data_IF_421299703657
#
_entry.id   IF_421299703657
#
_cell.length_a   1.000
_cell.length_b   1.000
_cell.length_c   1.000
_cell.angle_alpha   90.00
_cell.angle_beta   90.00
_cell.angle_gamma   90.00
#
_symmetry.space_group_name_H-M   'P 1'
#
loop_
_entity.id
_entity.type
_entity.pdbx_description
1 polymer ?
#
# COMPACT_ATOMS: atom_id res chain seq x y z
N UNK A 1 11.89 -20.04 -1.55
CA UNK A 1 12.12 -18.47 -0.92
C UNK A 1 10.79 -17.80 -0.18
N UNK A 2 10.96 -17.20 0.87
CA UNK A 2 9.96 -16.51 1.54
C UNK A 2 10.00 -14.90 0.13
N UNK A 3 8.48 -14.20 0.13
CA UNK A 3 8.76 -12.62 -0.27
C UNK A 3 8.99 -12.06 0.82
N UNK A 4 10.21 -10.72 0.41
CA UNK A 4 10.60 -9.77 1.16
C UNK A 4 9.84 -8.44 0.81
N UNK A 5 9.02 -8.20 -0.13
CA UNK A 5 8.89 -6.96 -0.34
C UNK A 5 7.93 -7.51 -1.68
N UNK A 6 6.30 -6.43 -1.36
CA UNK A 6 5.38 -6.33 -2.41
C UNK A 6 5.15 -4.57 -2.97
N UNK A 7 5.28 -4.39 -4.29
CA UNK A 7 4.93 -3.42 -4.65
C UNK A 7 3.79 -3.44 -5.54
N UNK A 8 2.98 -2.62 -5.14
CA UNK A 8 1.17 -2.42 -5.75
C UNK A 8 0.98 -1.02 -6.44
N UNK A 9 0.48 -1.49 -7.65
CA UNK A 9 -0.43 0.14 -7.76
C UNK A 9 -1.34 0.37 -7.28
N UNK A 10 -1.76 1.51 -8.17
CA UNK A 10 -3.38 2.53 -7.40
C UNK A 10 -4.59 2.03 -8.01
N UNK A 11 -4.36 2.50 -9.35
CA UNK A 11 -5.60 2.69 -9.98
C UNK A 11 -5.42 1.34 -10.86
N UNK A 12 -7.01 0.75 -10.41
CA UNK A 12 -7.29 -0.31 -11.23
C UNK A 12 -6.55 -2.05 -10.34
N UNK A 13 -5.77 -1.28 -9.27
CA UNK A 13 -4.96 -2.88 -8.91
C UNK A 13 -5.23 -2.55 -7.06
N UNK A 14 -5.11 -1.65 -6.18
CA UNK A 14 -5.27 -1.67 -4.83
C UNK A 14 -6.72 -0.83 -4.78
N UNK A 15 -7.25 -0.04 -5.74
CA UNK A 15 -8.11 0.68 -5.01
C UNK A 15 -9.19 -0.06 -6.21
N UNK A 16 -10.38 -0.64 -5.68
CA UNK A 16 -11.74 -0.80 -6.35
C UNK A 16 -12.50 -0.04 -7.26
N UNK A 17 -13.07 -0.17 -8.47
CA UNK A 17 -14.06 0.79 -9.26
C UNK A 17 -14.61 1.89 -8.58
N UNK A 18 -15.32 2.01 -7.24
CA UNK A 18 -15.89 2.93 -6.03
C UNK A 18 -14.02 4.01 -6.10
N UNK A 19 -12.89 3.51 -6.02
CA UNK A 19 -11.85 4.05 -5.85
C UNK A 19 -11.92 4.19 -4.26
N UNK A 20 -12.09 2.93 -3.60
CA UNK A 20 -12.48 2.34 -2.12
C UNK A 20 -11.00 1.58 -2.37
N UNK A 21 -9.93 1.46 -0.54
CA UNK A 21 -9.48 0.56 -0.09
C UNK A 21 -10.57 -0.59 0.68
N UNK A 22 -11.08 -1.95 0.43
CA UNK A 22 -11.57 -2.48 0.42
C UNK A 22 -11.32 -2.77 2.47
N UNK A 23 -11.85 -3.72 3.10
CA UNK A 23 -11.92 -4.01 4.46
C UNK A 23 -10.43 -5.36 4.32
N UNK A 24 -10.81 -6.33 3.16
CA UNK A 24 -9.97 -7.43 2.88
C UNK A 24 -8.64 -6.95 2.35
N UNK A 25 -8.46 -5.91 1.14
CA UNK A 25 -7.23 -5.38 1.12
C UNK A 25 -6.46 -4.87 2.08
N UNK A 26 -7.06 -3.82 3.34
CA UNK A 26 -6.42 -3.27 4.03
C UNK A 26 -6.02 -4.63 4.75
N UNK A 27 -6.69 -5.46 5.14
CA UNK A 27 -6.59 -7.04 6.24
C UNK A 27 -5.24 -7.35 5.74
N UNK A 28 -5.62 -7.59 4.55
CA UNK A 28 -4.28 -8.68 3.65
C UNK A 28 -2.58 -7.92 3.90
N UNK A 29 -2.93 -6.24 3.95
CA UNK A 29 -1.35 -5.81 3.75
C UNK A 29 -1.09 -5.56 5.36
N UNK A 30 -1.98 -5.37 6.13
CA UNK A 30 -1.58 -5.01 7.73
C UNK A 30 -1.02 -6.57 7.68
N UNK A 31 -1.68 -7.87 7.68
CA UNK A 31 -0.75 -9.44 7.56
C UNK A 31 0.27 -9.13 7.02
N UNK A 32 0.71 -8.96 5.78
CA UNK A 32 1.82 -9.38 4.96
C UNK A 32 3.15 -8.08 6.19
N UNK A 33 2.38 -6.96 6.81
CA UNK A 33 3.47 -6.36 7.18
C UNK A 33 3.86 -6.36 8.82
N UNK A 34 2.71 -7.21 9.26
CA UNK A 34 3.51 -8.00 10.23
C UNK A 34 4.13 -9.16 10.37
N UNK A 35 4.08 -9.72 9.09
CA UNK A 35 5.36 -10.73 8.72
C UNK A 35 6.65 -10.62 8.00
N UNK A 36 6.38 -9.43 8.02
CA UNK A 36 8.05 -8.76 8.00
C UNK A 36 7.95 -8.46 6.10
N UNK A 37 7.28 -8.67 5.74
CA UNK A 37 7.18 -7.88 4.69
C UNK A 37 7.00 -6.17 4.36
N UNK A 38 8.06 -6.13 3.17
CA UNK A 38 7.43 -4.63 2.94
C UNK A 38 6.47 -4.25 1.85
N UNK A 39 5.62 -3.46 2.16
CA UNK A 39 4.73 -2.95 1.76
C UNK A 39 4.90 -1.45 0.47
N UNK A 40 4.99 -1.01 -0.46
CA UNK A 40 5.73 -0.39 -1.09
C UNK A 40 4.10 0.16 -2.40
N UNK A 41 3.48 1.31 -2.03
CA UNK A 41 2.98 1.94 -3.24
C UNK A 41 3.68 2.32 -4.04
N UNK A 42 3.38 2.06 -5.74
CA UNK A 42 4.02 2.13 -6.29
C UNK A 42 2.97 2.85 -7.47
N UNK A 43 3.35 4.35 -7.66
CA UNK A 43 1.94 4.74 -9.02
C UNK A 43 3.20 6.08 -9.10
N UNK A 44 1.96 6.55 -10.35
CA UNK A 44 2.36 7.94 -11.20
C UNK A 44 1.90 9.03 -10.29
N UNK A 45 0.84 9.19 -9.71
CA UNK A 45 0.34 10.15 -8.76
C UNK A 45 1.31 10.87 -7.82
N UNK A 46 1.48 11.84 -7.97
CA UNK A 46 2.17 13.29 -6.97
C UNK A 46 1.71 12.54 -5.45
N UNK A 47 3.03 13.00 -4.63
CA UNK A 47 2.72 12.46 -3.58
C UNK A 47 1.56 12.49 -2.85
N UNK A 48 1.24 13.67 -3.24
CA UNK A 48 -0.18 14.51 -2.24
C UNK A 48 -1.15 13.70 -2.74
N UNK A 49 -1.03 13.02 -4.05
CA UNK A 49 -2.27 12.05 -4.37
C UNK A 49 -2.38 11.03 -3.58
N UNK A 50 -1.41 10.41 -2.82
CA UNK A 50 -1.00 9.22 -2.43
C UNK A 50 -1.00 9.15 -0.93
N UNK A 51 -0.72 10.33 -0.30
CA UNK A 51 -0.73 10.85 1.18
C UNK A 51 -1.85 9.88 2.25
N UNK A 52 -3.17 10.18 1.78
CA UNK A 52 -4.22 9.66 2.71
C UNK A 52 -4.24 8.21 2.38
N UNK A 53 -3.87 7.39 1.35
CA UNK A 53 -3.97 5.70 0.87
C UNK A 53 -2.67 5.22 1.61
N UNK A 54 -1.95 6.10 1.76
CA UNK A 54 -0.43 5.80 2.66
C UNK A 54 -1.15 5.99 4.43
N UNK A 55 -1.97 6.73 4.82
CA UNK A 55 -2.43 7.17 6.33
C UNK A 55 -3.62 6.15 6.44
N UNK A 56 -4.32 6.17 5.36
CA UNK A 56 -5.47 4.66 6.05
C UNK A 56 -4.64 3.51 5.83
N UNK A 57 -3.82 3.08 4.89
CA UNK A 57 -3.25 1.82 5.48
C UNK A 57 -1.56 1.36 6.53
N UNK A 58 -1.62 2.56 7.25
CA UNK A 58 -0.63 2.48 8.11
C UNK A 58 0.64 2.17 7.59
N UNK A 59 0.55 2.86 6.05
CA UNK A 59 2.39 3.06 5.78
C UNK A 59 3.28 3.97 5.82
N UNK A 60 2.93 4.80 6.71
CA UNK A 60 4.07 6.13 7.22
C UNK A 60 5.03 6.14 8.04
N UNK A 61 5.29 4.74 8.58
CA UNK A 61 6.16 4.48 9.43
C UNK A 61 8.21 5.01 9.22
N UNK A 62 8.86 4.89 9.96
CA UNK A 62 9.77 4.89 9.65
C UNK A 62 10.09 3.47 9.07
N UNK A 63 11.09 3.70 7.97
CA UNK A 63 11.14 2.44 6.92
C UNK A 63 9.94 2.16 6.13
N UNK A 64 9.11 2.54 6.10
CA UNK A 64 8.58 2.45 4.89
C UNK A 64 8.79 3.34 3.46
N UNK A 65 7.85 3.16 2.17
CA UNK A 65 8.39 3.72 1.63
C UNK A 65 7.30 3.48 0.28
N UNK A 66 7.54 5.14 -0.24
CA UNK A 66 6.46 5.06 -1.27
C UNK A 66 7.39 5.20 -2.94
N UNK A 67 6.88 5.16 -4.19
CA UNK A 67 7.66 5.59 -5.55
C UNK A 67 6.55 5.90 -6.41
N UNK A 68 6.79 7.15 -6.66
CA UNK A 68 5.63 8.26 -6.89
C UNK A 68 5.96 9.21 -8.72
#
# INVERSE_FOLDING_TARGET
MSIKLVAIDIDGTLLNSQHQITTEVHTAIQDAKKAGVKIVIATGRPISGVRAILEELNLTDTGDYVIT
#
